data_IF_720964638844
#
_entry.id   IF_720964638844
#
_cell.length_a   1.000
_cell.length_b   1.000
_cell.length_c   1.000
_cell.angle_alpha   90.00
_cell.angle_beta   90.00
_cell.angle_gamma   90.00
#
_symmetry.space_group_name_H-M   'P 1'
#
loop_
_entity.id
_entity.type
_entity.pdbx_description
1 polymer ?
#
# COMPACT_ATOMS: atom_id res chain seq x y z
N UNK A 1 11.46 -19.66 15.25
CA UNK A 1 10.01 -19.33 14.90
C UNK A 1 9.27 -20.15 15.88
N UNK A 2 8.32 -19.05 16.45
CA UNK A 2 7.72 -19.60 17.69
C UNK A 2 6.13 -19.62 17.96
N UNK A 3 5.25 -20.17 16.78
CA UNK A 3 4.03 -20.24 16.76
C UNK A 3 3.81 -21.84 17.18
N UNK A 4 4.48 -22.63 16.83
CA UNK A 4 4.06 -23.96 17.30
C UNK A 4 2.54 -24.81 16.89
N UNK A 5 1.90 -25.33 17.89
CA UNK A 5 0.77 -26.10 17.85
C UNK A 5 -0.37 -24.76 17.96
N UNK A 6 0.04 -23.51 17.60
CA UNK A 6 -1.23 -22.58 17.75
C UNK A 6 -1.43 -21.84 16.72
N UNK A 7 -0.19 -22.15 15.62
CA UNK A 7 -0.17 -21.54 14.03
C UNK A 7 -1.30 -22.02 13.55
N UNK A 8 -1.98 -21.42 12.73
CA UNK A 8 -3.76 -21.24 11.66
C UNK A 8 -2.44 -21.28 10.48
N UNK A 9 -3.05 -22.44 9.29
CA UNK A 9 -2.38 -21.96 8.07
C UNK A 9 -3.44 -21.12 7.42
N UNK A 10 -3.24 -20.26 6.97
CA UNK A 10 -4.22 -19.22 6.32
C UNK A 10 -4.03 -18.77 5.12
N UNK A 11 -2.91 -19.20 4.64
CA UNK A 11 -2.27 -18.90 2.79
C UNK A 11 -2.23 -17.20 3.16
N UNK A 12 -2.20 -16.52 4.05
CA UNK A 12 -2.16 -15.06 3.96
C UNK A 12 -0.78 -14.33 4.24
N UNK A 13 -0.48 -13.52 2.92
CA UNK A 13 1.07 -12.98 3.52
C UNK A 13 0.99 -12.09 4.57
N UNK A 14 0.14 -11.19 5.14
CA UNK A 14 0.18 -10.37 6.45
C UNK A 14 -0.82 -11.16 7.72
N UNK A 15 0.00 -11.89 8.74
CA UNK A 15 -0.30 -12.55 9.63
C UNK A 15 0.07 -12.18 10.99
N UNK A 16 -0.99 -12.18 12.11
CA UNK A 16 -0.68 -12.27 13.34
C UNK A 16 0.22 -12.89 13.62
N UNK A 17 1.03 -13.31 14.59
CA UNK A 17 2.19 -14.32 15.45
C UNK A 17 1.12 -15.53 15.14
N UNK A 18 0.52 -15.69 15.01
CA UNK A 18 -0.17 -16.86 14.78
C UNK A 18 -0.98 -17.34 13.94
N UNK A 19 -0.76 -16.91 12.44
CA UNK A 19 -1.72 -17.00 11.25
C UNK A 19 -2.47 -16.60 11.00
N UNK A 20 -3.00 -15.93 11.86
CA UNK A 20 -4.56 -15.45 12.10
C UNK A 20 -4.50 -13.88 11.13
N UNK A 21 -5.29 -13.54 10.79
CA UNK A 21 -5.88 -12.06 9.88
C UNK A 21 -5.21 -10.95 10.83
N UNK A 22 -4.20 -9.78 10.24
CA UNK A 22 -4.08 -8.95 11.14
C UNK A 22 -5.63 -8.08 11.34
N UNK A 23 -5.79 -7.68 12.38
CA UNK A 23 -7.03 -6.50 12.90
C UNK A 23 -6.39 -5.54 12.66
N UNK A 24 -7.51 -4.72 11.77
CA UNK A 24 -7.26 -2.84 11.48
C UNK A 24 -6.61 -2.56 12.67
N UNK A 25 -6.92 -2.28 13.57
CA UNK A 25 -6.84 -1.95 15.43
C UNK A 25 -5.34 -1.84 15.48
N UNK A 26 -4.50 -3.33 15.05
CA UNK A 26 -3.02 -3.64 15.63
C UNK A 26 -2.39 -3.11 14.83
N UNK A 27 -2.62 -2.68 13.30
CA UNK A 27 -1.99 -2.00 12.46
C UNK A 27 -1.71 -0.48 13.27
N UNK A 28 -3.31 0.28 13.54
CA UNK A 28 -3.50 1.55 14.14
C UNK A 28 -2.39 1.70 15.41
N UNK A 29 -2.19 0.55 16.51
CA UNK A 29 -1.58 0.35 17.87
C UNK A 29 -0.10 0.16 17.72
N UNK A 30 0.24 0.06 16.15
CA UNK A 30 1.91 0.21 16.11
C UNK A 30 2.31 1.40 15.05
N UNK A 31 0.92 1.90 14.44
CA UNK A 31 1.47 3.17 13.81
C UNK A 31 1.51 4.66 14.60
N UNK A 32 0.34 4.70 15.26
CA UNK A 32 0.54 5.90 15.79
C UNK A 32 1.93 6.55 16.70
N UNK A 33 2.14 5.32 17.62
CA UNK A 33 3.35 5.56 18.42
C UNK A 33 4.84 5.63 18.02
N UNK A 34 4.79 5.18 16.26
CA UNK A 34 6.16 5.60 15.74
C UNK A 34 5.71 6.68 14.83
N UNK A 35 5.09 6.87 14.39
CA UNK A 35 4.37 8.30 13.77
C UNK A 35 4.65 9.73 14.83
N UNK A 36 3.94 9.35 16.24
CA UNK A 36 4.63 10.34 17.04
C UNK A 36 5.77 10.55 17.77
N UNK A 37 6.86 9.35 17.65
CA UNK A 37 8.04 9.45 18.04
C UNK A 37 9.24 9.99 16.68
N UNK A 38 8.44 9.85 15.65
CA UNK A 38 8.82 11.00 14.61
C UNK A 38 8.66 12.31 14.33
N UNK A 39 7.53 12.62 14.93
CA UNK A 39 7.26 14.31 15.14
C UNK A 39 5.84 14.16 13.95
N UNK A 40 5.69 13.56 13.42
CA UNK A 40 4.93 13.56 12.14
C UNK A 40 3.23 13.50 12.71
N UNK A 41 2.40 13.88 11.52
CA UNK A 41 0.72 14.14 11.85
C UNK A 41 0.28 13.49 10.52
N UNK A 42 0.39 12.43 10.29
CA UNK A 42 -0.03 11.82 9.37
C UNK A 42 -1.33 10.59 9.62
N UNK A 43 -2.24 10.17 9.12
CA UNK A 43 -2.89 9.13 9.02
C UNK A 43 -2.59 7.46 8.01
N UNK A 44 -2.96 6.36 8.46
CA UNK A 44 -1.94 5.65 7.56
C UNK A 44 -2.36 5.61 5.83
N UNK A 45 -3.81 5.76 6.06
CA UNK A 45 -4.02 6.23 4.08
C UNK A 45 -3.20 7.05 3.72
N UNK A 46 -2.75 8.07 4.36
CA UNK A 46 -1.70 9.47 3.92
C UNK A 46 -0.90 8.97 3.28
N UNK A 47 -0.13 7.19 3.86
CA UNK A 47 0.76 7.00 2.77
C UNK A 47 0.52 6.58 1.36
N UNK A 48 -0.86 5.95 1.33
CA UNK A 48 -1.42 5.89 0.01
C UNK A 48 -1.33 6.95 -0.90
N UNK A 49 -2.08 8.08 -0.35
CA UNK A 49 -2.31 9.53 -1.26
C UNK A 49 -0.63 10.16 -1.38
N UNK A 50 0.49 9.48 -0.61
CA UNK A 50 1.60 10.05 -0.81
C UNK A 50 2.52 9.34 -1.89
N UNK A 51 1.65 8.27 -2.35
CA UNK A 51 2.02 7.37 -3.29
C UNK A 51 1.54 7.70 -4.26
N UNK A 52 0.42 7.86 -4.56
CA UNK A 52 -0.64 8.43 -5.85
C UNK A 52 -0.35 10.00 -5.94
N UNK A 53 0.35 10.15 -5.45
CA UNK A 53 0.86 11.93 -5.40
C UNK A 53 2.58 11.84 -5.96
N UNK A 54 3.75 10.99 -5.23
CA UNK A 54 4.64 10.59 -6.26
C UNK A 54 4.66 9.84 -7.47
N UNK A 55 3.78 9.14 -7.77
CA UNK A 55 3.42 8.24 -8.99
C UNK A 55 3.30 9.53 -10.13
N UNK A 56 2.30 10.32 -9.73
CA UNK A 56 1.92 11.28 -10.66
C UNK A 56 3.07 12.52 -11.09
N UNK A 57 3.71 12.56 -9.57
CA UNK A 57 5.10 13.44 -10.05
C UNK A 57 6.44 13.16 -10.90
N UNK A 58 6.16 11.80 -11.14
CA UNK A 58 6.79 10.57 -11.83
C UNK A 58 6.41 10.77 -13.27
N UNK A 59 5.35 11.61 -13.79
CA UNK A 59 5.07 11.04 -14.63
C UNK A 59 4.00 10.16 -15.15
N UNK A 60 4.04 9.07 -14.48
CA UNK A 60 2.98 8.06 -14.43
C UNK A 60 1.57 8.33 -14.99
N UNK A 61 1.33 7.65 -16.27
CA UNK A 61 -0.19 8.29 -16.99
C UNK A 61 -1.16 7.62 -15.39
N UNK A 62 -2.34 8.66 -14.58
CA UNK A 62 -3.25 8.38 -13.91
C UNK A 62 -3.95 7.09 -14.24
N UNK A 63 -4.24 6.82 -15.75
CA UNK A 63 -5.16 5.09 -15.56
C UNK A 63 -3.87 3.80 -15.06
N UNK A 64 -2.57 4.29 -14.57
CA UNK A 64 -1.75 3.52 -14.41
C UNK A 64 -1.92 3.32 -12.62
N UNK A 65 -1.85 4.66 -12.39
CA UNK A 65 -1.50 5.36 -10.84
C UNK A 65 -3.19 4.58 -10.39
N UNK A 66 -4.89 4.58 -10.86
CA UNK A 66 -5.25 4.15 -10.92
C UNK A 66 -5.43 2.42 -9.97
N UNK A 67 -4.59 1.74 -11.69
CA UNK A 67 -4.67 0.37 -11.29
C UNK A 67 -3.85 -0.05 -9.79
N UNK A 68 -2.60 0.58 -9.74
CA UNK A 68 -1.73 0.19 -9.06
C UNK A 68 -2.30 1.03 -7.06
N UNK A 69 -2.67 2.20 -7.10
CA UNK A 69 -3.74 2.35 -5.44
C UNK A 69 -4.77 0.88 -5.81
N UNK A 70 -5.26 0.33 -7.19
CA UNK A 70 -6.61 -0.56 -6.59
C UNK A 70 -8.01 0.35 -6.64
N UNK A 71 -8.93 0.24 -7.13
CA UNK A 71 -9.74 0.30 -7.13
C UNK A 71 -10.79 1.27 -6.15
N UNK A 72 -10.50 1.60 -5.15
CA UNK A 72 -10.85 2.33 -3.89
C UNK A 72 -10.56 3.71 -4.88
N UNK A 73 -11.88 4.28 -4.80
CA UNK A 73 -12.09 5.65 -5.66
C UNK A 73 -11.46 6.69 -4.98
N UNK A 74 -11.14 7.35 -6.05
CA UNK A 74 -10.25 8.43 -6.14
C UNK A 74 -10.84 8.57 -7.67
N UNK A 75 -12.23 9.82 -7.01
CA UNK A 75 -13.24 10.41 -8.04
C UNK A 75 -12.33 11.18 -9.13
N UNK A 76 -13.21 10.76 -10.01
CA UNK A 76 -12.94 11.14 -11.67
C UNK A 76 -12.61 10.05 -12.67
N UNK A 77 -13.63 9.52 -13.17
CA UNK A 77 -13.65 9.66 -14.66
C UNK A 77 -12.20 9.12 -15.53
N UNK A 78 -12.17 7.97 -16.13
CA UNK A 78 -12.09 7.40 -17.20
C UNK A 78 -12.13 6.23 -17.22
N UNK A 79 -14.21 5.96 -17.29
CA UNK A 79 -13.90 4.69 -17.96
C UNK A 79 -13.96 5.05 -19.65
N UNK A 80 -12.54 4.14 -19.81
CA UNK A 80 -12.14 3.92 -21.64
C UNK A 80 -11.12 3.49 -21.59
N UNK A 81 -10.16 3.70 -20.95
CA UNK A 81 -9.06 3.13 -21.26
C UNK A 81 -7.79 2.46 -20.69
N UNK A 82 -7.49 1.30 -21.22
CA UNK A 82 -6.33 0.06 -20.92
C UNK A 82 -6.31 -0.02 -19.37
N UNK A 83 -6.30 -1.61 -19.68
CA UNK A 83 -5.78 -2.75 -18.51
C UNK A 83 -4.13 -2.47 -18.71
N UNK A 84 -3.71 -1.67 -17.75
CA UNK A 84 -2.00 -1.63 -17.75
C UNK A 84 -1.73 -2.80 -17.23
N UNK A 85 -0.47 -3.25 -18.25
CA UNK A 85 -0.01 -4.09 -18.22
C UNK A 85 0.96 -4.41 -16.07
N UNK A 86 0.79 -5.99 -15.72
CA UNK A 86 1.68 -6.03 -14.87
C UNK A 86 3.17 -5.51 -14.71
N UNK A 87 3.63 -5.67 -15.95
CA UNK A 87 5.32 -5.06 -16.34
C UNK A 87 5.08 -2.96 -16.44
N UNK A 88 4.29 -2.29 -16.50
CA UNK A 88 3.72 -2.05 -16.63
C UNK A 88 3.40 -0.59 -15.13
N UNK A 89 2.86 -1.42 -14.61
CA UNK A 89 2.83 -1.37 -12.90
C UNK A 89 3.95 -1.23 -11.81
N UNK A 90 4.87 -2.39 -12.37
CA UNK A 90 6.43 -2.86 -12.17
C UNK A 90 6.97 -1.65 -11.96
N UNK A 91 7.26 -1.58 -13.15
CA UNK A 91 8.17 -0.07 -13.96
C UNK A 91 7.61 1.09 -13.34
N UNK A 92 6.45 1.62 -13.47
CA UNK A 92 6.15 2.53 -12.27
C UNK A 92 6.34 2.69 -10.83
N UNK A 93 6.31 1.23 -10.14
CA UNK A 93 7.08 0.98 -8.72
C UNK A 93 8.24 1.19 -8.41
N UNK A 94 9.07 0.51 -9.77
CA UNK A 94 10.60 0.55 -9.81
C UNK A 94 10.73 1.99 -9.29
N UNK A 95 10.21 2.79 -10.52
CA UNK A 95 10.73 4.60 -10.52
C UNK A 95 10.80 5.16 -9.18
N UNK A 96 9.35 4.74 -8.55
CA UNK A 96 9.15 5.25 -7.46
C UNK A 96 10.02 4.64 -6.50
N UNK A 97 10.67 3.57 -6.44
CA UNK A 97 11.58 3.07 -5.40
C UNK A 97 12.97 3.88 -5.52
N UNK A 98 12.90 3.85 -6.78
CA UNK A 98 14.70 4.64 -7.03
C UNK A 98 14.33 6.46 -6.80
N UNK A 99 13.51 6.65 -6.80
CA UNK A 99 13.53 7.68 -6.13
C UNK A 99 13.30 8.43 -4.59
N UNK A 100 13.00 6.98 -3.74
CA UNK A 100 13.07 6.87 -2.40
C UNK A 100 14.44 6.40 -1.54
N UNK A 101 15.41 5.72 -2.48
CA UNK A 101 16.57 5.58 -1.82
C UNK A 101 17.37 6.26 -1.74
#
# INVERSE_FOLDING_TARGET
>A
MAAGERWTETGLVFTSRVGTPIEPDNLRRSWYPLRDRLGLTLRFHDLRHTCVTLLLDLGVPPHIVRQIAGHSDIGVTMKVYAHASLDEQRKALGSLSDRLA
#
